data_IF_903542184412
#
_entry.id   IF_903542184412
#
_cell.length_a   1.000
_cell.length_b   1.000
_cell.length_c   1.000
_cell.angle_alpha   90.00
_cell.angle_beta   90.00
_cell.angle_gamma   90.00
#
_symmetry.space_group_name_H-M   'P 1'
#
loop_
_entity.id
_entity.type
_entity.pdbx_description
1 polymer ?
#
# COMPACT_ATOMS: atom_id res chain seq x y z
N UNK A 1 -55.27 -39.26 -40.39
CA UNK A 1 -54.25 -39.78 -39.04
C UNK A 1 -52.67 -38.96 -39.26
N UNK A 2 -52.24 -39.21 -40.88
CA UNK A 2 -51.05 -38.50 -41.14
C UNK A 2 -51.18 -36.87 -40.49
N UNK A 3 -51.74 -36.00 -41.18
CA UNK A 3 -51.87 -34.37 -41.55
C UNK A 3 -51.91 -34.18 -39.46
N UNK A 4 -52.73 -35.13 -38.90
CA UNK A 4 -52.74 -34.44 -37.32
C UNK A 4 -51.81 -34.87 -36.94
N UNK A 5 -50.63 -35.74 -36.98
CA UNK A 5 -49.68 -36.16 -36.81
C UNK A 5 -48.20 -35.22 -36.77
N UNK A 6 -48.85 -34.34 -38.31
CA UNK A 6 -47.70 -33.36 -38.81
C UNK A 6 -48.24 -31.97 -38.08
N UNK A 7 -49.18 -31.46 -38.25
CA UNK A 7 -49.42 -30.57 -37.00
C UNK A 7 -48.98 -30.42 -35.69
N UNK A 8 -49.42 -31.81 -35.07
CA UNK A 8 -48.96 -31.84 -33.74
C UNK A 8 -47.13 -31.72 -33.74
N UNK A 9 -46.66 -32.23 -34.50
CA UNK A 9 -44.91 -32.31 -35.05
C UNK A 9 -44.54 -30.56 -35.07
N UNK A 10 -44.78 -29.69 -35.95
CA UNK A 10 -44.90 -28.63 -36.32
C UNK A 10 -45.24 -27.11 -35.20
N UNK A 11 -46.65 -27.78 -34.68
CA UNK A 11 -46.40 -26.83 -33.23
C UNK A 11 -45.30 -27.06 -31.99
N UNK A 12 -45.09 -28.42 -31.73
CA UNK A 12 -43.91 -29.11 -30.63
C UNK A 12 -42.77 -28.15 -31.33
N UNK A 13 -42.41 -28.10 -32.25
CA UNK A 13 -41.30 -27.51 -32.80
C UNK A 13 -41.65 -26.05 -32.94
N UNK A 14 -42.51 -25.19 -32.79
CA UNK A 14 -42.69 -23.94 -33.14
C UNK A 14 -42.57 -23.68 -31.48
N UNK A 15 -43.13 -24.00 -30.88
CA UNK A 15 -43.01 -24.46 -29.29
C UNK A 15 -41.83 -23.98 -28.80
N UNK A 16 -40.68 -25.38 -29.29
CA UNK A 16 -39.54 -25.24 -28.56
C UNK A 16 -38.48 -24.47 -29.12
N UNK A 17 -38.95 -23.74 -29.92
CA UNK A 17 -38.31 -22.35 -30.98
C UNK A 17 -38.00 -21.30 -30.22
N UNK A 18 -39.73 -21.27 -29.85
CA UNK A 18 -40.28 -20.10 -28.64
C UNK A 18 -39.58 -20.22 -27.45
N UNK A 19 -39.55 -21.17 -26.88
CA UNK A 19 -38.85 -21.31 -25.52
C UNK A 19 -37.00 -21.38 -25.63
N UNK A 20 -36.40 -21.75 -26.67
CA UNK A 20 -35.05 -21.36 -27.04
C UNK A 20 -34.89 -19.73 -27.39
N UNK A 21 -35.60 -18.92 -28.10
CA UNK A 21 -35.63 -17.47 -28.40
C UNK A 21 -35.77 -16.75 -26.89
N UNK A 22 -36.90 -17.07 -26.04
CA UNK A 22 -36.92 -16.72 -24.86
C UNK A 22 -35.38 -16.73 -23.58
N UNK A 23 -35.39 -17.88 -23.68
CA UNK A 23 -34.03 -18.39 -23.03
C UNK A 23 -32.38 -17.23 -23.51
N UNK A 24 -32.76 -17.74 -25.07
CA UNK A 24 -31.76 -16.66 -25.49
C UNK A 24 -31.33 -15.15 -24.72
N UNK A 25 -32.75 -14.52 -25.15
CA UNK A 25 -32.87 -13.17 -24.46
C UNK A 25 -32.80 -13.11 -22.85
N UNK A 26 -33.24 -14.53 -22.42
CA UNK A 26 -32.38 -14.29 -20.82
C UNK A 26 -30.72 -14.39 -20.63
N UNK A 27 -30.78 -15.09 -21.49
CA UNK A 27 -28.95 -15.25 -21.51
C UNK A 27 -28.39 -13.87 -21.58
N UNK A 28 -28.70 -13.06 -23.00
CA UNK A 28 -28.19 -11.62 -23.34
C UNK A 28 -28.49 -10.79 -22.45
N UNK A 29 -29.65 -10.49 -22.00
CA UNK A 29 -29.87 -9.83 -20.76
C UNK A 29 -28.78 -9.66 -19.39
N UNK A 30 -28.91 -11.04 -18.80
CA UNK A 30 -27.90 -11.55 -18.30
C UNK A 30 -26.58 -10.92 -18.26
N UNK A 31 -25.85 -11.34 -19.60
CA UNK A 31 -24.60 -11.30 -20.27
C UNK A 31 -24.32 -9.54 -19.69
N UNK A 32 -25.56 -8.31 -20.27
CA UNK A 32 -25.58 -7.46 -20.68
C UNK A 32 -25.14 -6.66 -19.55
N UNK A 33 -26.04 -7.00 -18.28
CA UNK A 33 -26.37 -6.64 -17.08
C UNK A 33 -25.12 -6.90 -16.20
N UNK A 34 -24.35 -8.20 -17.00
CA UNK A 34 -22.81 -8.28 -16.11
C UNK A 34 -22.05 -7.81 -16.61
N UNK A 35 -22.01 -7.11 -17.58
CA UNK A 35 -20.99 -6.16 -18.63
C UNK A 35 -20.92 -4.63 -17.73
N UNK A 36 -21.85 -4.56 -17.56
CA UNK A 36 -22.44 -2.93 -16.50
C UNK A 36 -21.78 -2.82 -15.38
N UNK A 37 -22.13 -4.22 -14.80
CA UNK A 37 -21.28 -4.20 -13.45
C UNK A 37 -20.09 -4.50 -13.32
N UNK A 38 -19.75 -5.11 -14.46
CA UNK A 38 -17.45 -4.79 -14.92
C UNK A 38 -17.37 -3.29 -15.24
N UNK A 39 -18.17 -2.89 -15.90
CA UNK A 39 -18.06 -1.26 -16.36
C UNK A 39 -17.70 -0.27 -14.99
N UNK A 40 -19.06 -0.70 -14.29
CA UNK A 40 -19.16 0.05 -13.19
C UNK A 40 -17.57 0.14 -12.00
N UNK A 41 -17.27 -1.65 -12.13
CA UNK A 41 -16.39 -1.87 -11.27
C UNK A 41 -14.93 -1.11 -11.42
N UNK A 42 -14.69 -1.34 -12.69
CA UNK A 42 -13.56 -0.23 -13.75
C UNK A 42 -13.42 0.93 -12.99
N UNK A 43 -14.77 1.68 -13.31
CA UNK A 43 -15.01 2.89 -12.81
C UNK A 43 -14.11 3.35 -11.38
N UNK A 44 -14.91 2.45 -10.81
CA UNK A 44 -14.64 2.30 -9.06
C UNK A 44 -13.12 2.13 -8.51
N UNK A 45 -12.75 1.44 -9.52
CA UNK A 45 -11.48 1.08 -9.42
C UNK A 45 -10.39 2.20 -9.96
N UNK A 46 -11.06 2.98 -11.02
CA UNK A 46 -10.31 4.58 -11.49
C UNK A 46 -10.16 5.37 -10.67
N UNK A 47 -10.91 5.61 -10.17
CA UNK A 47 -11.55 6.44 -9.02
C UNK A 47 -10.74 6.44 -7.70
N UNK A 48 -11.06 5.22 -7.19
CA UNK A 48 -9.93 4.64 -6.25
C UNK A 48 -8.79 4.94 -6.01
N UNK A 49 -8.37 4.79 -7.52
CA UNK A 49 -6.67 4.67 -8.14
C UNK A 49 -6.45 6.18 -8.03
N UNK A 50 -6.98 7.02 -8.57
CA UNK A 50 -7.00 8.42 -8.41
C UNK A 50 -6.90 9.09 -7.21
N UNK A 51 -7.72 8.67 -6.64
CA UNK A 51 -8.11 8.90 -5.03
C UNK A 51 -6.44 8.78 -4.07
N UNK A 52 -6.48 7.57 -4.19
CA UNK A 52 -4.89 6.96 -3.18
C UNK A 52 -4.01 7.71 -3.96
N UNK A 53 -3.78 8.27 -5.15
CA UNK A 53 -2.48 8.80 -5.98
C UNK A 53 -2.82 10.14 -5.11
N UNK A 54 -3.70 10.77 -4.98
CA UNK A 54 -3.98 12.16 -4.41
C UNK A 54 -3.98 12.18 -2.86
N UNK A 55 -4.33 11.35 -2.34
CA UNK A 55 -3.64 11.14 -0.92
C UNK A 55 -2.27 11.07 -0.99
N UNK A 56 -1.94 10.22 -1.75
CA UNK A 56 0.01 9.60 -1.51
C UNK A 56 0.86 11.02 -1.38
N UNK A 57 -0.13 12.00 -2.58
CA UNK A 57 0.60 13.31 -3.05
C UNK A 57 0.15 14.34 -1.64
N UNK A 58 -1.29 14.17 -1.12
CA UNK A 58 -0.93 15.33 0.07
C UNK A 58 -0.23 14.86 1.02
N UNK A 59 -0.02 13.79 1.43
CA UNK A 59 0.95 13.03 2.96
C UNK A 59 1.98 13.59 2.34
N UNK A 60 2.87 13.37 1.25
CA UNK A 60 4.39 13.68 0.51
C UNK A 60 4.21 14.80 0.84
N UNK A 61 3.46 16.08 0.52
CA UNK A 61 3.65 17.52 0.32
C UNK A 61 3.79 17.80 1.79
N UNK A 62 2.91 17.54 3.03
CA UNK A 62 2.19 17.39 4.41
C UNK A 62 3.71 17.01 4.86
N UNK A 63 4.57 15.94 5.26
CA UNK A 63 5.80 15.55 4.96
C UNK A 63 7.50 16.45 4.74
N UNK A 64 6.78 16.76 3.18
CA UNK A 64 8.35 17.87 2.65
C UNK A 64 7.76 19.23 3.92
N UNK A 65 6.59 19.80 4.07
CA UNK A 65 6.39 20.88 4.24
C UNK A 65 6.61 20.64 5.65
N UNK A 66 6.35 20.00 6.57
CA UNK A 66 7.20 19.85 7.86
C UNK A 66 8.61 19.68 8.00
N UNK A 67 9.50 19.26 6.56
CA UNK A 67 11.08 18.60 7.21
C UNK A 67 11.69 19.65 6.55
N UNK A 68 11.00 20.70 5.78
CA UNK A 68 11.50 21.80 5.43
C UNK A 68 12.07 22.79 5.77
N UNK A 69 11.52 23.25 7.02
CA UNK A 69 12.23 24.25 7.37
C UNK A 69 13.76 23.50 8.35
N UNK A 70 13.75 21.83 8.32
CA UNK A 70 14.68 21.21 8.70
C UNK A 70 16.22 21.53 7.72
N UNK A 71 15.70 21.79 6.72
CA UNK A 71 16.72 21.27 5.34
C UNK A 71 17.61 22.69 5.50
N UNK A 72 17.31 23.85 5.73
CA UNK A 72 18.40 24.90 5.55
C UNK A 72 18.72 25.06 7.19
N UNK A 73 18.68 24.10 7.85
CA UNK A 73 19.44 24.03 9.68
C UNK A 73 20.49 23.18 9.30
N UNK A 74 21.72 24.20 10.02
CA UNK A 74 23.05 23.30 10.57
C UNK A 74 23.13 21.48 10.88
N UNK A 75 23.80 20.98 10.35
CA UNK A 75 23.99 19.47 10.69
C UNK A 75 24.29 19.57 12.18
N UNK A 76 24.80 20.05 12.73
CA UNK A 76 25.10 19.81 14.11
C UNK A 76 24.34 20.37 14.99
N UNK A 77 22.99 21.27 14.87
CA UNK A 77 22.11 21.63 15.12
C UNK A 77 21.02 20.54 15.23
N UNK A 78 20.80 20.02 14.09
CA UNK A 78 19.78 19.03 13.52
C UNK A 78 20.43 17.60 14.16
N UNK A 79 21.63 17.56 14.50
CA UNK A 79 22.28 15.81 15.41
C UNK A 79 22.29 16.32 16.90
N UNK A 80 22.27 17.58 16.99
CA UNK A 80 21.58 17.61 19.02
C UNK A 80 20.35 17.90 18.94
N UNK A 81 19.05 18.05 18.15
CA UNK A 81 17.85 18.12 17.88
C UNK A 81 17.59 16.46 17.88
N UNK A 82 17.82 15.85 17.53
CA UNK A 82 17.75 13.91 17.23
C UNK A 82 18.48 13.52 17.87
N UNK A 83 19.82 13.96 18.94
CA UNK A 83 19.92 13.60 19.60
C UNK A 83 19.12 13.64 21.24
N UNK A 84 18.45 14.49 21.30
CA UNK A 84 17.24 14.68 22.51
C UNK A 84 16.20 13.90 22.78
N UNK A 85 15.90 13.35 21.17
CA UNK A 85 14.64 12.11 21.18
C UNK A 85 15.30 11.01 21.11
N UNK A 86 16.65 10.49 21.14
CA UNK A 86 16.84 9.59 21.01
C UNK A 86 17.47 8.46 22.38
N UNK A 87 16.91 7.70 22.20
CA UNK A 87 17.06 6.24 23.03
C UNK A 87 18.96 6.57 23.63
N UNK A 88 18.88 6.44 24.69
CA UNK A 88 20.69 6.12 25.60
C UNK A 88 21.24 5.25 24.61
N UNK A 89 21.31 4.01 24.13
CA UNK A 89 21.67 3.33 23.25
C UNK A 89 21.96 3.57 22.13
N UNK A 90 21.18 4.38 21.79
CA UNK A 90 21.30 4.99 20.27
C UNK A 90 22.71 5.76 20.59
N UNK A 91 22.29 7.12 21.93
CA UNK A 91 23.82 7.83 21.51
C UNK A 91 24.89 7.00 21.98
N UNK A 92 25.03 5.82 22.57
CA UNK A 92 25.94 5.30 22.93
C UNK A 92 26.64 4.93 21.31
N UNK A 93 26.04 4.23 20.92
CA UNK A 93 26.79 3.54 19.22
C UNK A 93 27.40 4.32 18.06
N UNK A 94 26.56 5.93 18.22
CA UNK A 94 26.80 6.78 17.01
C UNK A 94 27.97 7.62 17.73
N UNK A 95 28.61 7.64 19.13
CA UNK A 95 29.75 8.00 19.95
C UNK A 95 30.94 6.90 19.74
N UNK A 96 30.49 5.48 19.97
CA UNK A 96 31.69 4.57 19.40
C UNK A 96 32.03 4.63 18.04
N UNK A 97 30.97 4.75 17.30
CA UNK A 97 31.30 4.86 15.86
C UNK A 97 31.98 6.10 15.21
N UNK A 98 32.00 7.23 15.92
CA UNK A 98 32.47 8.38 15.54
C UNK A 98 33.89 8.55 16.48
N UNK A 99 33.95 7.49 17.49
CA UNK A 99 35.32 7.53 17.98
C UNK A 99 35.80 6.74 17.32
N UNK A 100 35.79 5.55 16.88
CA UNK A 100 36.02 4.43 15.43
C UNK A 100 36.50 5.52 14.51
N UNK A 101 35.67 5.95 13.51
CA UNK A 101 36.06 6.94 12.84
C UNK A 101 36.73 7.97 12.74
N UNK A 102 37.73 8.13 13.73
CA UNK A 102 38.34 9.35 14.47
C UNK A 102 40.08 8.86 15.31
N UNK A 103 39.32 7.00 14.73
CA UNK A 103 40.81 6.38 16.05
C UNK A 103 41.99 6.26 15.40
N UNK A 104 42.49 6.95 14.19
CA UNK A 104 43.95 7.49 13.50
C UNK A 104 44.55 8.35 14.26
N UNK A 105 43.44 9.38 15.16
CA UNK A 105 44.00 10.63 15.70
C UNK A 105 43.50 10.37 17.13
N UNK A 106 43.44 8.87 17.89
CA UNK A 106 43.00 8.62 19.14
C UNK A 106 44.43 7.70 19.78
N UNK A 107 45.58 7.77 20.52
CA UNK A 107 46.10 7.67 21.13
C UNK A 107 46.09 5.88 21.79
N UNK A 108 45.68 5.75 22.85
CA UNK A 108 45.34 4.89 23.41
C UNK A 108 43.56 5.05 24.48
N UNK A 109 42.53 4.11 24.19
CA UNK A 109 41.92 4.38 24.56
C UNK A 109 40.80 3.43 25.50
N UNK A 110 40.95 2.97 26.92
CA UNK A 110 41.02 1.92 27.29
C UNK A 110 39.05 1.72 27.73
N UNK A 111 38.55 1.11 27.71
CA UNK A 111 36.78 0.65 27.97
C UNK A 111 36.85 -0.20 29.19
N UNK A 112 35.96 0.29 30.48
CA UNK A 112 36.03 -1.02 31.39
C UNK A 112 34.79 -1.63 31.10
N UNK A 113 35.25 -3.17 31.41
CA UNK A 113 33.63 -4.03 31.25
C UNK A 113 32.87 -3.19 32.44
N UNK A 114 33.21 -2.46 33.10
CA UNK A 114 31.99 -2.29 34.01
C UNK A 114 31.00 -0.46 33.47
N UNK A 115 31.50 0.31 32.77
CA UNK A 115 31.41 0.93 32.30
C UNK A 115 30.82 1.09 30.86
N UNK A 116 31.07 -0.20 30.28
CA UNK A 116 30.35 -0.78 28.96
C UNK A 116 28.78 -1.48 29.77
N UNK A 117 29.15 -1.83 30.46
CA UNK A 117 27.96 -2.77 30.96
C UNK A 117 26.56 -1.58 31.58
N UNK A 118 27.88 -0.69 32.07
CA UNK A 118 26.73 0.49 32.81
C UNK A 118 25.74 1.17 31.77
N UNK A 119 26.37 2.11 30.80
CA UNK A 119 26.12 1.71 29.50
C UNK A 119 25.11 1.41 28.89
N UNK A 120 25.38 0.10 28.90
CA UNK A 120 24.68 -0.83 27.94
C UNK A 120 23.15 -1.15 29.13
N UNK A 121 23.15 -0.71 30.03
CA UNK A 121 21.69 -1.61 30.83
C UNK A 121 20.63 -0.21 30.09
N UNK A 122 19.35 -0.66 30.47
CA UNK A 122 18.57 -0.09 29.88
C UNK A 122 17.92 1.13 31.04
N UNK A 123 17.82 2.30 30.24
CA UNK A 123 17.11 2.96 31.28
C UNK A 123 15.46 2.66 31.51
N UNK A 124 15.31 2.48 32.70
CA UNK A 124 13.96 2.14 33.19
C UNK A 124 12.83 3.17 32.99
#
# INVERSE_FOLDING_TARGET
VEEKQRQIREAKVEADLAVEAKEQQVREAKIKGQIKVEEDRKQLVTAQTENVRAEADAQSYTIEASLRPLRDLDPNVLQMLAMQSAEPRLMISLAMKELAQNASKIGNLNISPELLETLMKKSK
#
